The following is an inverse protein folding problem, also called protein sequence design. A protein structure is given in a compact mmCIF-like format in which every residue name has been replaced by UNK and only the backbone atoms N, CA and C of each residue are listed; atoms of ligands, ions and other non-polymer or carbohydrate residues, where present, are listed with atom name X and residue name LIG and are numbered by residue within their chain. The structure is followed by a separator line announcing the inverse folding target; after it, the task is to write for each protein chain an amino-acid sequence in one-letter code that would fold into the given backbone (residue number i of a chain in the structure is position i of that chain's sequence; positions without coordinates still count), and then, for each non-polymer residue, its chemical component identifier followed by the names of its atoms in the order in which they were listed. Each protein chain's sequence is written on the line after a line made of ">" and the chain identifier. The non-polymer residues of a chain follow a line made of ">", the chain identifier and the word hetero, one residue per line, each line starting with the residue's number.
data_IF_527281439911
#
_entry.id   IF_527281439911
#
_cell.length_a   1.000
_cell.length_b   1.000
_cell.length_c   1.000
_cell.angle_alpha   90.00
_cell.angle_beta   90.00
_cell.angle_gamma   90.00
#
_symmetry.space_group_name_H-M   'P 1'
#
loop_
_entity.id
_entity.type
_entity.pdbx_description
1 polymer ?
#
# COMPACT_ATOMS: atom_id res chain seq x y z
N UNK A 1 -8.75 -17.24 21.44
CA UNK A 1 -7.43 -17.44 21.10
C UNK A 1 -6.73 -16.37 21.38
N UNK A 2 -5.24 -16.08 20.67
CA UNK A 2 -4.18 -15.10 20.98
C UNK A 2 -4.31 -14.48 19.45
N UNK A 3 -4.91 -12.60 19.66
CA UNK A 3 -4.79 -12.43 18.34
C UNK A 3 -3.40 -11.55 18.16
N UNK A 4 -2.98 -11.39 17.06
CA UNK A 4 -1.52 -10.36 16.69
C UNK A 4 -2.58 -8.88 15.89
N UNK A 5 -1.69 -8.20 16.47
CA UNK A 5 -1.39 -6.91 16.31
C UNK A 5 -0.69 -5.73 15.66
N UNK A 6 -0.85 -5.48 14.52
CA UNK A 6 0.15 -5.09 13.19
C UNK A 6 0.20 -3.55 13.68
N UNK A 7 0.81 -2.15 13.64
CA UNK A 7 0.59 -0.83 14.01
C UNK A 7 0.72 -0.43 13.02
N UNK A 8 -0.08 0.51 11.91
CA UNK A 8 0.32 1.28 11.12
C UNK A 8 -0.04 2.75 11.00
N UNK A 9 0.35 3.28 11.81
CA UNK A 9 0.42 5.14 12.80
C UNK A 9 1.51 5.85 11.18
N UNK A 10 2.42 4.66 11.71
CA UNK A 10 3.66 5.41 10.69
C UNK A 10 4.12 5.01 9.40
N UNK A 11 3.02 4.22 8.71
CA UNK A 11 3.09 4.27 7.26
C UNK A 11 1.77 4.05 6.58
N UNK A 12 0.57 3.28 6.75
CA UNK A 12 -0.75 3.41 6.24
C UNK A 12 -1.84 4.70 6.74
N UNK A 13 -2.04 4.57 7.89
CA UNK A 13 -2.42 5.40 8.75
C UNK A 13 -2.38 7.28 8.51
N UNK A 14 -0.72 7.81 8.29
CA UNK A 14 -0.31 8.55 7.81
C UNK A 14 -0.80 8.78 6.41
N UNK A 15 -0.79 8.01 5.31
CA UNK A 15 -0.95 7.83 4.00
C UNK A 15 -2.53 8.32 4.06
N UNK A 16 -3.37 7.42 4.58
CA UNK A 16 -4.78 7.29 4.41
C UNK A 16 -5.47 8.91 5.04
N UNK A 17 -4.83 9.40 6.10
CA UNK A 17 -5.17 10.61 6.80
C UNK A 17 -4.93 11.86 6.32
N UNK A 18 -3.34 11.77 5.96
CA UNK A 18 -2.77 12.87 5.85
C UNK A 18 -1.48 13.01 4.67
N UNK A 19 -1.95 12.37 3.53
CA UNK A 19 -1.44 12.68 2.30
C UNK A 19 0.22 12.42 2.49
N UNK A 20 0.66 11.13 3.62
CA UNK A 20 1.67 10.26 4.09
C UNK A 20 2.60 11.64 4.06
N UNK A 21 2.22 12.90 5.00
CA UNK A 21 3.24 13.93 4.90
C UNK A 21 4.17 14.07 6.57
N UNK A 22 4.24 13.06 7.27
CA UNK A 22 4.55 12.92 8.32
C UNK A 22 6.31 12.72 7.81
N UNK A 23 6.67 13.60 8.63
CA UNK A 23 8.49 13.47 8.90
C UNK A 23 9.03 12.82 10.03
N UNK A 24 10.10 12.30 9.93
CA UNK A 24 10.64 10.81 10.79
C UNK A 24 10.36 11.71 12.12
N UNK A 25 11.47 13.26 12.24
CA UNK A 25 11.32 13.54 13.51
C UNK A 25 9.81 13.89 14.26
N UNK A 26 8.68 13.55 13.53
CA UNK A 26 7.54 13.64 13.89
C UNK A 26 7.29 12.67 15.22
N UNK A 27 7.89 11.16 14.82
CA UNK A 27 8.15 10.04 15.35
C UNK A 27 8.91 9.66 16.22
N UNK A 28 9.88 9.96 15.76
CA UNK A 28 11.11 9.33 16.45
C UNK A 28 11.33 9.23 17.89
N UNK A 29 10.87 10.26 18.67
CA UNK A 29 10.94 10.15 20.06
C UNK A 29 9.84 8.72 20.78
N UNK A 30 9.11 8.50 19.93
CA UNK A 30 8.29 7.66 20.14
C UNK A 30 8.38 5.78 19.62
N UNK A 31 9.02 6.17 18.67
CA UNK A 31 9.58 4.73 18.19
C UNK A 31 9.99 3.67 19.38
N UNK A 32 11.35 4.22 20.71
CA UNK A 32 10.86 3.14 21.69
C UNK A 32 9.99 2.38 22.31
N UNK A 33 9.11 3.28 22.42
CA UNK A 33 7.83 3.01 22.98
C UNK A 33 7.41 2.19 22.50
N UNK A 34 6.62 1.91 20.99
CA UNK A 34 6.51 1.27 19.86
C UNK A 34 6.67 -0.23 19.43
N UNK A 35 8.47 -0.25 19.65
CA UNK A 35 9.02 -1.65 20.07
C UNK A 35 8.96 -2.10 21.26
N UNK A 36 8.45 -1.45 22.27
CA UNK A 36 7.88 -2.32 22.81
C UNK A 36 6.56 -2.37 23.48
N UNK A 37 5.53 -1.96 22.77
CA UNK A 37 4.30 -1.95 22.77
C UNK A 37 3.50 -3.74 22.65
N UNK A 38 4.28 -4.32 22.50
CA UNK A 38 3.73 -5.76 22.20
C UNK A 38 3.18 -5.59 21.18
N UNK A 39 3.34 -5.14 20.17
CA UNK A 39 3.04 -5.27 18.52
C UNK A 39 3.89 -6.61 18.07
N UNK A 40 2.67 -7.28 16.71
CA UNK A 40 3.42 -8.27 15.70
C UNK A 40 4.27 -7.96 15.22
N UNK A 41 4.26 -6.24 14.59
CA UNK A 41 4.61 -5.60 13.45
C UNK A 41 4.41 -4.35 13.42
N UNK A 42 5.53 -3.67 13.43
CA UNK A 42 5.03 -1.98 12.80
C UNK A 42 5.35 -2.15 11.17
N UNK A 43 4.13 -1.47 10.65
CA UNK A 43 4.32 -1.16 9.53
C UNK A 43 4.83 0.29 9.39
N UNK A 44 5.91 0.40 8.79
CA UNK A 44 6.53 1.57 8.35
C UNK A 44 7.47 2.11 7.51
N UNK A 45 7.19 1.36 6.08
CA UNK A 45 7.82 1.44 5.20
C UNK A 45 7.46 1.28 4.13
N UNK A 46 7.61 1.75 2.73
CA UNK A 46 6.56 0.98 1.45
C UNK A 46 5.51 1.47 1.56
N UNK A 47 4.84 1.19 0.46
CA UNK A 47 3.75 2.48 0.14
C UNK A 47 3.69 3.64 -0.57
N UNK A 48 3.20 4.61 -0.69
CA UNK A 48 3.59 6.08 -0.29
C UNK A 48 4.88 7.00 0.00
N UNK A 49 5.52 5.87 1.11
CA UNK A 49 6.17 6.61 2.04
C UNK A 49 7.29 6.62 1.23
N UNK A 50 7.68 5.82 0.36
CA UNK A 50 9.16 6.19 -0.54
C UNK A 50 9.29 7.46 -1.28
N UNK A 51 7.99 7.72 -2.07
CA UNK A 51 7.46 8.92 -3.08
C UNK A 51 7.93 10.27 -1.93
N UNK A 52 7.22 10.39 -0.94
CA UNK A 52 6.54 10.92 -0.02
C UNK A 52 7.82 11.64 0.49
N UNK A 53 9.00 10.89 0.99
CA UNK A 53 10.19 11.26 1.90
C UNK A 53 11.13 11.96 0.58
N UNK A 54 11.44 11.56 -0.71
CA UNK A 54 11.75 12.52 -1.60
C UNK A 54 11.44 13.46 -1.95
N UNK A 55 9.94 13.49 -2.24
CA UNK A 55 9.14 14.64 -3.11
C UNK A 55 8.61 15.78 -2.02
N UNK A 56 8.61 15.06 -0.58
CA UNK A 56 7.80 16.10 0.18
C UNK A 56 8.48 16.39 1.50
N UNK A 57 9.12 15.63 1.71
CA UNK A 57 9.72 15.85 3.15
C UNK A 57 11.18 16.03 2.89
N UNK A 58 11.50 15.69 1.72
CA UNK A 58 12.89 16.12 2.00
C UNK A 58 13.75 15.20 2.66
N UNK A 59 13.79 13.78 2.57
CA UNK A 59 14.26 12.62 3.32
C UNK A 59 14.66 11.81 2.71
N UNK A 60 15.88 11.23 2.58
CA UNK A 60 15.86 10.02 2.25
C UNK A 60 15.19 8.80 3.01
N UNK A 61 14.17 8.13 2.09
CA UNK A 61 13.81 7.00 2.55
C UNK A 61 14.59 5.74 3.15
N UNK A 62 15.68 5.31 2.68
CA UNK A 62 16.33 4.59 3.06
C UNK A 62 17.41 4.74 3.66
N UNK A 63 17.27 5.96 4.59
CA UNK A 63 18.19 6.68 5.94
C UNK A 63 17.21 6.47 6.89
N UNK A 64 15.61 6.74 6.24
CA UNK A 64 14.31 6.46 7.49
C UNK A 64 14.42 5.54 7.86
N UNK A 65 14.54 4.03 6.67
CA UNK A 65 14.61 2.86 7.51
C UNK A 65 15.90 2.58 8.26
N UNK A 66 16.74 2.93 8.02
CA UNK A 66 17.81 2.41 8.89
C UNK A 66 17.86 3.38 10.47
N UNK A 67 17.36 4.69 10.35
CA UNK A 67 16.91 4.87 11.65
C UNK A 67 15.78 4.23 12.62
N UNK A 68 14.66 4.10 11.45
CA UNK A 68 13.90 3.17 12.75
C UNK A 68 14.10 2.18 12.94
N UNK A 69 15.07 1.35 12.26
CA UNK A 69 15.42 -0.24 12.95
C UNK A 69 16.40 0.52 13.71
N UNK A 70 17.31 1.11 13.69
CA UNK A 70 17.83 1.70 14.72
C UNK A 70 17.66 1.76 16.66
N UNK A 71 16.16 2.05 16.22
CA UNK A 71 15.34 2.15 17.17
C UNK A 71 14.79 0.94 17.99
N UNK A 72 14.04 0.54 16.76
CA UNK A 72 13.03 -0.54 16.67
C UNK A 72 13.33 -1.90 16.47
N UNK A 73 14.24 -2.78 17.55
CA UNK A 73 14.86 -3.76 17.79
C UNK A 73 14.41 -4.66 18.20
N UNK A 74 13.06 -4.96 18.60
CA UNK A 74 12.27 -6.02 19.17
C UNK A 74 11.33 -6.70 18.31
N UNK A 75 10.73 -5.15 17.78
CA UNK A 75 9.38 -5.53 16.92
C UNK A 75 9.56 -5.79 15.82
N UNK A 76 9.53 -6.79 14.82
CA UNK A 76 9.44 -6.66 13.71
C UNK A 76 9.20 -5.70 12.64
N UNK A 77 10.24 -4.67 11.69
CA UNK A 77 9.16 -4.17 11.04
C UNK A 77 8.77 -4.38 9.58
N UNK A 78 7.68 -4.26 9.48
CA UNK A 78 6.66 -4.43 8.13
C UNK A 78 6.89 -3.09 7.08
N UNK A 79 6.82 -3.48 5.90
CA UNK A 79 6.22 -3.00 4.82
C UNK A 79 5.36 -3.22 3.27
N UNK A 80 4.76 -2.51 2.86
CA UNK A 80 3.88 -3.02 1.66
C UNK A 80 4.69 -2.29 0.43
N UNK A 81 5.03 -3.77 0.27
CA UNK A 81 5.74 -3.88 -1.62
C UNK A 81 4.79 -4.51 -2.51
N UNK A 82 4.77 -3.61 -4.04
CA UNK A 82 3.26 -3.66 -4.85
C UNK A 82 4.37 -4.89 -5.65
N UNK A 83 4.79 -5.75 -5.53
CA UNK A 83 5.43 -7.02 -6.18
C UNK A 83 6.24 -6.39 -7.44
N UNK A 84 6.38 -6.59 -8.87
CA UNK A 84 6.65 -6.16 -9.73
C UNK A 84 6.80 -5.29 -9.68
N UNK A 85 5.72 -4.10 -9.03
CA UNK A 85 5.88 -2.56 -9.32
C UNK A 85 6.49 -1.73 -8.23
N UNK A 86 7.66 -2.58 -7.50
CA UNK A 86 8.04 -1.88 -6.06
C UNK A 86 7.50 -1.29 -5.61
N UNK A 87 7.68 0.33 -5.32
CA UNK A 87 6.83 1.17 -4.68
C UNK A 87 6.52 1.98 -5.75
N UNK A 88 7.00 1.88 -6.93
CA UNK A 88 6.53 2.88 -8.25
C UNK A 88 5.23 2.42 -8.54
N UNK A 89 5.08 2.92 -9.80
CA UNK A 89 4.13 2.83 -11.21
C UNK A 89 3.72 2.39 -12.36
N UNK A 90 4.59 1.06 -12.64
CA UNK A 90 4.94 0.22 -13.67
C UNK A 90 5.89 -0.85 -13.00
N UNK A 91 5.93 -1.84 -14.05
CA UNK A 91 6.33 -2.86 -13.52
C UNK A 91 8.17 -2.95 -14.05
N UNK A 92 9.18 -3.31 -13.18
CA UNK A 92 10.26 -3.26 -13.37
C UNK A 92 10.77 -4.32 -13.88
N UNK A 93 12.19 -4.22 -14.57
CA UNK A 93 12.42 -5.61 -14.62
C UNK A 93 13.09 -6.32 -13.71
N UNK A 94 13.41 -7.68 -13.34
CA UNK A 94 13.36 -8.57 -12.11
C UNK A 94 14.93 -8.38 -11.37
N UNK A 95 16.13 -7.73 -12.28
CA UNK A 95 17.40 -7.48 -11.56
C UNK A 95 17.17 -6.18 -10.36
N UNK A 96 16.29 -5.28 -10.99
CA UNK A 96 15.77 -4.51 -9.97
C UNK A 96 14.96 -4.88 -9.06
N UNK A 97 14.31 -5.42 -9.32
CA UNK A 97 13.09 -6.32 -8.00
C UNK A 97 13.81 -6.64 -6.62
N UNK A 98 14.66 -7.80 -7.83
CA UNK A 98 15.78 -8.70 -6.70
C UNK A 98 16.59 -7.53 -5.86
N UNK A 99 17.53 -6.83 -6.67
CA UNK A 99 18.15 -5.92 -5.26
C UNK A 99 17.50 -4.69 -4.77
N UNK A 100 16.22 -4.11 -5.12
CA UNK A 100 15.56 -3.28 -3.93
C UNK A 100 14.88 -4.12 -2.63
N UNK A 101 14.29 -5.63 -3.31
CA UNK A 101 14.10 -6.36 -1.91
C UNK A 101 15.31 -7.04 -0.93
N UNK A 102 16.57 -7.18 -1.72
CA UNK A 102 17.69 -7.02 -0.82
C UNK A 102 18.01 -6.43 -0.30
N UNK A 103 18.32 -4.87 -1.37
CA UNK A 103 18.61 -3.91 0.07
C UNK A 103 17.73 -3.30 1.17
N UNK A 104 16.19 -3.76 0.69
CA UNK A 104 15.15 -3.14 1.65
C UNK A 104 15.92 -4.62 2.97
N UNK A 105 15.71 -5.49 2.86
CA UNK A 105 16.46 -6.55 3.79
C UNK A 105 17.23 -6.30 4.89
N UNK A 106 18.82 -6.03 4.09
CA UNK A 106 20.15 -5.17 4.44
C UNK A 106 20.08 -3.92 5.37
N UNK A 107 18.78 -3.37 4.98
CA UNK A 107 18.73 -2.07 6.06
C UNK A 107 17.72 -2.00 6.75
N UNK A 108 16.94 -3.69 6.92
CA UNK A 108 15.98 -3.37 8.38
C UNK A 108 15.19 -3.97 8.15
N UNK A 109 14.54 -4.28 6.85
CA UNK A 109 13.42 -4.98 6.68
C UNK A 109 13.11 -6.25 7.03
N UNK A 110 12.01 -6.13 7.85
CA UNK A 110 11.81 -7.68 8.38
C UNK A 110 10.60 -8.38 7.79
N UNK A 111 8.98 -7.58 7.58
CA UNK A 111 8.48 -8.93 7.04
C UNK A 111 7.72 -7.90 5.64
N UNK A 112 7.72 -8.70 4.40
CA UNK A 112 7.00 -8.06 3.34
C UNK A 112 5.84 -8.24 2.72
N UNK A 113 5.00 -7.35 3.20
CA UNK A 113 3.14 -7.63 2.55
C UNK A 113 3.41 -7.13 0.94
N UNK A 114 3.59 -8.14 0.28
CA UNK A 114 3.71 -8.56 -1.00
C UNK A 114 2.38 -8.38 -1.44
N UNK A 115 2.09 -7.64 -2.69
CA UNK A 115 0.52 -7.75 -3.17
C UNK A 115 0.78 -7.25 -5.23
N UNK A 116 0.18 -7.72 -5.85
CA UNK A 116 0.19 -7.40 -7.27
C UNK A 116 -2.26 -6.58 -7.25
N UNK A 117 -1.83 -5.86 -7.72
CA UNK A 117 -3.62 -5.04 -7.89
C UNK A 117 -4.30 -6.23 -8.98
N UNK A 118 -3.79 -7.11 -9.60
CA UNK A 118 -5.36 -7.56 -10.34
C UNK A 118 -5.42 -9.35 -9.65
N UNK A 119 -4.27 -9.36 -8.48
CA UNK A 119 -4.41 -11.01 -7.56
C UNK A 119 -3.76 -11.99 -8.89
N UNK A 120 -2.95 -11.13 -10.14
CA UNK A 120 -2.18 -12.24 -10.80
C UNK A 120 -0.43 -12.10 -9.97
N UNK A 121 -0.35 -13.21 -9.32
CA UNK A 121 0.94 -13.57 -9.10
C UNK A 121 1.92 -13.89 -9.49
N UNK A 122 1.74 -14.20 -10.23
CA UNK A 122 2.93 -13.82 -11.24
C UNK A 122 3.90 -12.81 -11.28
N UNK A 123 3.24 -11.66 -10.80
CA UNK A 123 4.13 -10.45 -10.76
C UNK A 123 4.57 -10.44 -9.20
N UNK A 124 4.39 -11.29 -8.57
CA UNK A 124 4.94 -11.62 -6.88
C UNK A 124 6.22 -12.31 -6.91
N UNK A 125 5.91 -12.95 -7.68
CA UNK A 125 6.64 -14.11 -7.60
C UNK A 125 8.44 -13.79 -7.10
N UNK A 126 8.57 -13.00 -7.90
CA UNK A 126 10.45 -12.40 -7.89
C UNK A 126 10.58 -11.65 -6.74
N UNK A 127 9.41 -11.43 -5.97
CA UNK A 127 10.11 -10.34 -4.68
C UNK A 127 9.59 -11.37 -3.71
N UNK A 128 8.85 -12.76 -3.99
CA UNK A 128 8.56 -13.58 -2.73
C UNK A 128 9.93 -14.27 -2.66
N UNK A 129 10.13 -14.84 -4.03
CA UNK A 129 11.77 -15.26 -4.09
C UNK A 129 12.72 -14.83 -3.15
N UNK A 130 13.13 -13.31 -3.77
CA UNK A 130 13.75 -12.51 -3.01
C UNK A 130 14.10 -12.51 -1.89
N UNK A 131 12.58 -12.05 -1.38
CA UNK A 131 12.52 -12.07 0.40
C UNK A 131 12.35 -13.07 1.14
N UNK A 132 12.55 -14.43 0.52
CA UNK A 132 12.21 -15.85 1.00
C UNK A 132 14.30 -15.83 1.55
N UNK A 133 15.05 -15.74 -0.03
CA UNK A 133 16.26 -15.52 0.15
C UNK A 133 17.42 -14.57 0.51
N UNK A 134 16.65 -13.60 1.26
CA UNK A 134 16.94 -12.77 2.29
C UNK A 134 16.83 -13.25 3.42
N UNK A 135 16.27 -14.26 3.96
CA UNK A 135 16.23 -14.79 5.07
C UNK A 135 14.64 -13.91 6.06
N UNK A 136 14.46 -13.00 5.08
CA UNK A 136 13.21 -12.68 5.53
C UNK A 136 11.56 -13.09 5.68
N UNK A 137 10.55 -12.73 6.31
CA UNK A 137 9.42 -13.13 6.12
C UNK A 137 8.44 -12.41 5.07
N UNK A 138 8.35 -13.29 3.88
CA UNK A 138 7.22 -12.85 2.65
C UNK A 138 5.85 -13.15 3.13
N UNK A 139 5.22 -12.25 3.45
CA UNK A 139 3.65 -12.32 3.48
C UNK A 139 2.61 -11.80 2.62
N UNK A 140 2.27 -13.16 1.75
CA UNK A 140 1.77 -12.77 0.38
C UNK A 140 0.12 -12.08 0.70
N UNK A 141 -0.14 -11.14 -0.29
CA UNK A 141 -1.15 -10.85 -0.21
C UNK A 141 -2.17 -10.41 -1.28
N UNK A 142 -3.46 -10.70 -0.78
CA UNK A 142 -4.60 -10.95 -1.56
C UNK A 142 -5.68 -9.39 -2.00
N UNK A 143 -5.81 -9.20 -2.38
CA UNK A 143 -6.41 -7.72 -2.77
C UNK A 143 -7.45 -8.25 -2.80
N UNK A 144 -8.40 -8.13 -1.70
CA UNK A 144 -10.28 -8.18 -1.37
C UNK A 144 -10.80 -6.89 -2.50
N UNK A 145 -12.17 -7.41 -2.86
CA UNK A 145 -12.90 -6.83 -3.56
C UNK A 145 -14.27 -8.12 -4.22
N UNK A 146 -15.72 -7.31 -4.24
CA UNK A 146 -16.48 -8.18 -4.56
C UNK A 146 -16.96 -7.87 -6.27
N UNK A 147 -17.24 -8.84 -6.53
CA UNK A 147 -17.48 -9.21 -8.40
C UNK A 147 -18.32 -10.38 -8.47
N UNK A 148 -18.86 -11.06 -9.71
CA UNK A 148 -19.06 -12.16 -10.21
C UNK A 148 -18.56 -13.04 -9.87
N UNK A 149 -17.12 -12.65 -10.61
CA UNK A 149 -15.87 -13.68 -10.27
C UNK A 149 -15.35 -13.58 -9.06
N UNK A 150 -15.28 -13.12 -8.15
CA UNK A 150 -14.83 -13.08 -6.83
C UNK A 150 -15.36 -14.26 -5.53
N UNK A 151 -15.51 -14.99 -5.75
CA UNK A 151 -16.30 -15.76 -4.31
C UNK A 151 -15.25 -16.29 -3.37
N UNK A 152 -15.60 -17.12 -2.44
CA UNK A 152 -14.83 -17.75 -1.18
C UNK A 152 -14.13 -18.88 -2.33
N UNK A 153 -14.33 -19.88 -2.79
CA UNK A 153 -13.60 -20.58 -3.55
C UNK A 153 -12.52 -20.29 -4.33
N UNK A 154 -12.74 -19.03 -4.98
CA UNK A 154 -11.96 -18.38 -5.52
C UNK A 154 -10.48 -17.64 -4.83
N UNK A 155 -11.09 -17.05 -3.88
CA UNK A 155 -9.80 -16.55 -2.81
C UNK A 155 -9.10 -17.76 -1.95
N UNK A 156 -9.91 -18.61 -2.07
CA UNK A 156 -9.34 -20.27 -1.34
C UNK A 156 -7.82 -20.73 -2.23
N UNK A 157 -8.40 -21.15 -3.25
CA UNK A 157 -7.55 -21.00 -4.76
C UNK A 157 -6.32 -19.84 -4.93
N UNK A 158 -6.41 -18.79 -4.86
CA UNK A 158 -5.09 -17.57 -4.50
C UNK A 158 -4.71 -18.63 -3.26
N UNK A 159 -5.15 -18.83 -1.68
CA UNK A 159 -4.21 -18.51 -0.69
C UNK A 159 -3.71 -19.46 -0.90
N UNK A 160 -4.50 -20.71 -1.76
CA UNK A 160 -3.40 -22.07 -2.09
C UNK A 160 -2.59 -22.01 -3.04
N UNK A 161 -2.40 -20.58 -4.01
CA UNK A 161 -1.40 -20.80 -4.82
C UNK A 161 0.10 -19.73 -3.72
N UNK A 162 -0.56 -18.58 -2.99
CA UNK A 162 0.57 -18.21 -2.58
C UNK A 162 1.29 -19.21 -1.41
N UNK A 163 0.34 -20.19 -0.85
CA UNK A 163 1.03 -21.04 0.32
C UNK A 163 2.64 -21.88 -0.78
N UNK A 164 1.51 -22.26 -2.33
CA UNK A 164 3.10 -23.42 -2.73
C UNK A 164 3.61 -22.01 -3.33
N UNK A 165 3.89 -21.10 -3.22
CA UNK A 165 5.25 -20.16 -3.47
C UNK A 165 6.33 -19.77 -2.43
N UNK A 166 5.52 -21.00 -1.27
CA UNK A 166 6.41 -20.73 -0.17
C UNK A 166 6.54 -19.45 0.57
N UNK A 167 5.26 -18.67 0.49
CA UNK A 167 5.17 -17.49 1.71
C UNK A 167 5.22 -17.92 3.02
N UNK A 168 5.15 -16.80 4.08
CA UNK A 168 5.21 -17.20 5.38
C UNK A 168 4.10 -16.90 6.45
N UNK A 169 3.38 -16.33 5.70
CA UNK A 169 1.57 -15.89 5.85
C UNK A 169 0.74 -15.51 4.90
N UNK A 170 -0.09 -15.35 4.92
CA UNK A 170 -0.94 -14.28 3.68
C UNK A 170 -1.61 -13.37 4.50
N UNK A 171 -1.56 -12.36 3.80
CA UNK A 171 -2.97 -10.91 4.61
C UNK A 171 -4.08 -10.73 3.40
N UNK A 172 -5.43 -10.69 3.97
CA UNK A 172 -6.81 -10.25 3.11
C UNK A 172 -6.33 -8.88 3.35
N UNK A 173 -6.32 -8.18 2.07
CA UNK A 173 -5.93 -6.49 2.14
C UNK A 173 -7.49 -6.21 1.49
N UNK A 174 -8.33 -5.95 2.40
CA UNK A 174 -9.47 -4.80 2.07
C UNK A 174 -9.16 -3.20 1.73
N UNK A 175 -8.65 -2.87 1.31
CA UNK A 175 -8.01 -1.31 0.89
C UNK A 175 -9.87 -0.50 1.00
N UNK A 176 -10.25 -1.01 0.80
CA UNK A 176 -11.52 0.11 0.54
C UNK A 176 -12.79 -0.30 1.82
N UNK A 177 -12.34 -0.96 2.72
CA UNK A 177 -13.12 -1.33 3.42
C UNK A 177 -14.39 -1.70 3.20
N UNK A 178 -14.70 -2.69 1.95
CA UNK A 178 -16.01 -3.16 1.84
C UNK A 178 -15.81 -4.47 2.22
N UNK A 179 -15.44 -5.23 2.86
CA UNK A 179 -15.53 -7.01 3.28
C UNK A 179 -16.59 -6.37 4.68
N UNK A 180 -17.72 -6.82 3.90
CA UNK A 180 -18.89 -7.18 5.20
C UNK A 180 -18.40 -8.09 5.83
N UNK A 181 -19.26 -8.34 7.56
CA UNK A 181 -18.62 -8.93 8.63
C UNK A 181 -19.17 -10.58 8.17
N UNK A 182 -20.02 -11.22 7.45
CA UNK A 182 -20.46 -12.57 6.85
C UNK A 182 -19.30 -12.98 5.79
N UNK A 183 -19.15 -12.07 4.65
CA UNK A 183 -17.97 -12.23 4.08
C UNK A 183 -16.30 -12.48 4.64
N UNK A 184 -16.11 -11.78 5.63
CA UNK A 184 -15.04 -11.87 6.43
C UNK A 184 -15.23 -13.63 7.08
N UNK A 185 -16.36 -13.31 7.76
CA UNK A 185 -16.23 -14.47 8.50
C UNK A 185 -16.04 -16.07 7.71
N UNK A 186 -16.97 -15.88 6.67
CA UNK A 186 -16.92 -17.15 5.42
C UNK A 186 -15.50 -17.42 4.85
N UNK A 187 -14.84 -16.22 4.00
CA UNK A 187 -13.48 -16.06 3.73
C UNK A 187 -12.39 -16.75 5.09
N UNK A 188 -12.05 -16.39 5.95
CA UNK A 188 -11.37 -16.21 6.79
C UNK A 188 -11.25 -17.68 6.98
N UNK A 189 -12.55 -18.43 7.51
CA UNK A 189 -13.14 -20.27 7.87
C UNK A 189 -13.06 -20.64 6.53
N UNK A 190 -12.84 -20.41 5.74
CA UNK A 190 -12.36 -21.12 4.53
C UNK A 190 -10.80 -21.21 4.01
N UNK A 191 -10.22 -20.07 4.33
CA UNK A 191 -8.74 -20.67 4.13
C UNK A 191 -7.96 -21.02 5.23
N UNK A 192 -8.41 -20.62 6.71
CA UNK A 192 -7.90 -21.31 7.37
C UNK A 192 -7.63 -22.89 7.79
N UNK A 193 -9.59 -23.51 6.82
CA UNK A 193 -9.28 -24.55 6.58
C UNK A 193 -8.30 -25.42 5.56
N UNK A 194 -7.94 -24.18 4.72
CA UNK A 194 -7.12 -24.89 3.21
C UNK A 194 -5.83 -24.70 3.03
N UNK A 195 -5.07 -23.66 4.17
CA UNK A 195 -4.09 -23.43 4.45
C UNK A 195 -3.26 -23.46 5.50
N UNK A 196 -1.88 -23.82 5.46
CA UNK A 196 -1.90 -23.90 6.92
C UNK A 196 -1.08 -22.53 7.49
N UNK A 197 -0.11 -21.91 6.66
CA UNK A 197 0.31 -20.64 6.99
C UNK A 197 -1.03 -19.48 7.78
N UNK A 198 -0.36 -18.94 8.70
CA UNK A 198 -0.88 -18.05 9.32
C UNK A 198 -1.59 -16.23 8.16
N UNK A 199 -2.87 -16.01 8.70
CA UNK A 199 -3.69 -15.67 8.00
C UNK A 199 -3.80 -14.07 8.62
N UNK A 200 -3.82 -13.10 8.21
CA UNK A 200 -4.00 -11.95 8.51
C UNK A 200 -5.04 -11.17 7.84
N UNK A 201 -5.77 -10.47 8.60
CA UNK A 201 -6.58 -8.85 7.97
C UNK A 201 -6.31 -7.61 7.84
N UNK A 202 -6.37 -6.97 6.82
CA UNK A 202 -6.35 -5.39 6.77
C UNK A 202 -7.18 -5.12 6.18
N UNK A 203 -8.30 -3.87 7.16
CA UNK A 203 -9.32 -3.26 6.55
C UNK A 203 -9.20 -1.81 6.72
N UNK A 204 -9.94 -0.89 6.00
CA UNK A 204 -9.91 0.79 6.26
C UNK A 204 -11.26 1.05 6.92
N UNK A 205 -11.35 1.48 7.56
CA UNK A 205 -13.08 1.75 8.42
C UNK A 205 -14.09 3.02 7.42
N UNK A 206 -13.41 2.90 6.13
CA UNK A 206 -14.00 4.07 5.28
C UNK A 206 -15.78 3.99 5.40
N UNK A 207 -16.18 2.72 5.59
CA UNK A 207 -17.51 2.30 5.46
C UNK A 207 -18.41 2.27 7.04
N UNK A 208 -16.98 2.52 7.61
CA UNK A 208 -17.90 2.42 9.22
C UNK A 208 -17.65 0.47 9.65
N UNK A 209 -17.80 -0.41 8.48
CA UNK A 209 -17.65 -1.77 8.67
C UNK A 209 -16.52 -2.15 9.23
N UNK A 210 -15.19 -1.46 9.52
CA UNK A 210 -13.99 -2.18 10.03
C UNK A 210 -13.92 -2.84 11.51
N UNK A 211 -14.61 -2.66 12.27
CA UNK A 211 -14.10 -3.00 13.52
C UNK A 211 -14.92 -4.32 13.73
N UNK A 212 -16.54 -4.45 12.98
CA UNK A 212 -17.49 -5.36 12.96
C UNK A 212 -16.82 -6.73 12.37
N UNK A 213 -16.27 -6.05 10.80
CA UNK A 213 -15.43 -6.91 10.13
C UNK A 213 -13.80 -7.87 10.48
N UNK A 214 -13.45 -7.57 11.33
CA UNK A 214 -12.39 -7.32 12.28
C UNK A 214 -13.48 -8.45 13.69
N UNK A 215 -14.09 -8.24 14.14
CA UNK A 215 -14.75 -9.20 15.18
C UNK A 215 -14.62 -10.56 14.29
N UNK A 216 -15.99 -10.63 13.14
CA UNK A 216 -16.14 -12.03 12.55
C UNK A 216 -15.05 -12.31 11.99
N UNK A 217 -13.78 -11.15 11.59
CA UNK A 217 -12.71 -12.46 11.16
C UNK A 217 -11.61 -13.38 12.54
N UNK A 218 -12.24 -12.43 13.31
CA UNK A 218 -11.91 -13.27 14.67
C UNK A 218 -11.96 -14.44 15.33
N UNK A 219 -13.49 -14.48 15.39
CA UNK A 219 -14.51 -15.47 15.26
C UNK A 219 -14.29 -16.66 14.54
N UNK A 220 -13.91 -16.38 13.04
CA UNK A 220 -13.36 -17.22 12.58
C UNK A 220 -12.15 -18.08 12.18
N UNK A 221 -11.32 -17.41 12.74
CA UNK A 221 -9.94 -17.97 13.36
C UNK A 221 -8.58 -16.91 12.73
N UNK A 222 -8.82 -15.73 12.51
CA UNK A 222 -7.68 -14.88 11.98
C UNK A 222 -6.74 -14.86 13.12
N UNK A 223 -5.32 -15.23 12.88
CA UNK A 223 -4.42 -15.20 13.31
C UNK A 223 -3.69 -13.34 13.87
N UNK A 224 -4.23 -12.60 12.71
CA UNK A 224 -3.98 -10.92 13.41
C UNK A 224 -4.64 -9.87 12.19
N UNK A 225 -4.72 -8.84 12.97
CA UNK A 225 -5.43 -7.83 12.10
C UNK A 225 -4.32 -6.79 12.60
N UNK A 226 -4.63 -5.65 11.44
CA UNK A 226 -3.82 -4.45 10.70
C UNK A 226 -4.75 -3.14 12.33
N UNK A 227 -3.88 -2.42 12.79
CA UNK A 227 -4.91 -1.33 13.63
C UNK A 227 -4.07 -0.07 13.46
N UNK A 228 -4.60 1.29 13.53
CA UNK A 228 -4.02 1.89 13.55
C UNK A 228 -4.14 2.80 15.28
N UNK A 229 -2.69 3.25 16.50
CA UNK A 229 -3.45 3.84 17.13
C UNK A 229 -4.17 5.16 17.36
N UNK A 230 -4.98 5.45 18.01
CA UNK A 230 -6.53 6.11 18.19
C UNK A 230 -6.18 7.37 17.65
N UNK A 231 -5.35 8.43 17.67
CA UNK A 231 -5.12 9.38 17.22
C UNK A 231 -5.17 9.64 15.49
N UNK A 232 -4.59 8.35 15.14
CA UNK A 232 -4.45 8.34 13.63
C UNK A 232 -5.09 6.98 13.46
N UNK A 233 -6.28 6.32 13.67
CA UNK A 233 -7.42 5.79 13.15
C UNK A 233 -8.48 6.32 12.93
N UNK A 234 -9.39 5.51 12.30
CA UNK A 234 -10.85 5.51 11.59
C UNK A 234 -10.79 6.53 10.81
N UNK A 235 -11.97 6.67 9.97
CA UNK A 235 -12.05 7.55 8.76
C UNK A 235 -11.82 6.70 8.01
N UNK A 236 -11.10 7.10 7.13
CA UNK A 236 -9.96 6.62 5.46
C UNK A 236 -8.99 5.64 6.19
N UNK A 237 -8.53 5.37 7.66
CA UNK A 237 -7.59 4.52 8.13
C UNK A 237 -8.04 3.27 9.01
N UNK A 238 -7.18 2.68 9.21
CA UNK A 238 -7.50 1.75 10.27
C UNK A 238 -8.66 1.85 11.16
N UNK A 239 -8.71 0.34 11.87
CA UNK A 239 -9.85 0.36 13.29
C UNK A 239 -8.67 0.65 13.98
N UNK A 240 -9.05 1.38 15.28
CA UNK A 240 -8.38 1.99 16.56
C UNK A 240 -8.11 0.82 17.21
N UNK A 241 -6.38 0.72 17.52
CA UNK A 241 -5.62 -0.25 18.28
C UNK A 241 -6.06 -0.68 19.46
N UNK A 242 -6.77 0.62 20.22
CA UNK A 242 -6.98 0.25 21.67
C UNK A 242 -8.06 -0.20 22.32
N UNK A 243 -9.35 0.46 21.05
CA UNK A 243 -10.46 -0.33 20.89
C UNK A 243 -10.85 -1.78 21.03
N UNK A 244 -9.74 -2.21 19.70
CA UNK A 244 -9.86 -3.22 19.25
C UNK A 244 -9.36 -4.28 20.38
N UNK A 245 -8.50 -3.88 21.46
CA UNK A 245 -7.58 -4.52 21.70
C UNK A 245 -8.90 -4.89 22.74
N UNK A 246 -9.38 -3.50 23.68
CA UNK A 246 -10.37 -3.96 25.01
C UNK A 246 -11.85 -4.75 24.26
N UNK A 247 -12.39 -4.53 23.03
CA UNK A 247 -13.30 -5.02 22.00
C UNK A 247 -12.79 -7.09 22.68
N UNK A 248 -11.77 -7.34 22.46
CA UNK A 248 -11.38 -9.03 22.65
C UNK A 248 -10.90 -9.49 23.62
N UNK A 249 -11.00 -8.33 24.39
CA UNK A 249 -10.08 -9.33 25.74
C UNK A 249 -11.17 -9.59 26.56
N UNK A 250 -12.52 -8.17 26.67
CA UNK A 250 -13.91 -8.64 27.17
C UNK A 250 -14.86 -10.26 26.25
N UNK A 251 -14.20 -10.12 25.46
CA UNK A 251 -14.66 -11.70 24.64
C UNK A 251 -14.01 -12.78 24.31
N UNK A 252 -12.62 -12.52 25.53
CA UNK A 252 -11.91 -13.72 25.99
C UNK A 252 -10.98 -14.04 25.08
N UNK A 253 -10.26 -13.43 24.19
CA UNK A 253 -9.20 -13.10 23.53
C UNK A 253 -7.96 -12.80 24.29
N UNK A 254 -6.84 -13.32 23.35
CA UNK A 254 -5.57 -12.35 24.52
C UNK A 254 -5.09 -11.67 23.36
N UNK A 255 -4.28 -10.72 24.07
CA UNK A 255 -3.38 -9.64 23.14
C UNK A 255 -2.21 -9.48 23.62
N UNK A 256 -0.77 -9.38 23.13
CA UNK A 256 0.71 -8.86 23.72
C UNK A 256 0.85 -7.30 23.96
N UNK A 257 -0.31 -6.97 23.84
CA UNK A 257 -0.47 -5.86 24.02
C UNK A 257 -0.49 -4.81 25.09
N UNK A 258 0.38 -3.94 25.78
CA UNK A 258 0.80 -2.93 26.75
C UNK A 258 0.07 -1.72 26.83
N UNK A 259 -1.24 -1.46 27.55
CA UNK A 259 -2.39 -0.40 27.47
C UNK A 259 -1.41 0.57 27.56
N UNK A 260 -0.65 0.65 29.05
CA UNK A 260 0.13 1.82 29.35
C UNK A 260 1.16 2.63 27.97
N UNK A 261 1.80 1.47 27.31
CA UNK A 261 2.57 2.02 26.40
C UNK A 261 1.41 2.31 25.33
N UNK A 262 0.65 1.61 24.74
CA UNK A 262 -0.61 2.34 24.25
C UNK A 262 -0.91 3.53 24.40
N UNK A 263 -1.22 4.28 25.74
CA UNK A 263 -1.52 5.31 25.77
C UNK A 263 -0.29 6.23 25.60
N UNK A 264 0.72 5.97 25.61
CA UNK A 264 1.97 7.02 25.46
C UNK A 264 1.99 7.18 24.37
N UNK A 265 1.85 5.89 23.57
CA UNK A 265 1.74 6.30 21.75
C UNK A 265 0.59 6.78 21.28
N UNK A 266 -0.69 6.92 21.74
CA UNK A 266 -1.86 7.67 21.63
C UNK A 266 -1.65 9.71 21.71
N UNK A 267 -1.07 9.52 23.29
CA UNK A 267 -0.78 11.20 24.22
C UNK A 267 -0.51 11.45 23.01
N UNK A 268 0.93 11.18 22.33
CA UNK A 268 1.96 11.52 21.11
C UNK A 268 1.68 11.63 20.05
N UNK A 269 0.24 10.90 19.46
CA UNK A 269 -0.29 11.07 18.27
C UNK A 269 -1.14 11.95 18.04
N UNK A 270 -1.49 12.55 19.50
CA UNK A 270 -2.77 13.30 19.72
C UNK A 270 -2.33 15.09 18.94
N UNK A 271 -1.26 15.60 19.51
CA UNK A 271 -0.87 16.76 19.40
C UNK A 271 -0.49 17.41 17.41
N UNK A 272 0.36 16.00 16.98
CA UNK A 272 0.00 15.69 15.83
C UNK A 272 -0.62 15.46 14.89
N UNK A 273 -2.06 15.01 15.47
CA UNK A 273 -2.94 14.96 14.61
C UNK A 273 -3.84 16.53 14.78
N UNK A 274 -4.06 17.23 15.81
CA UNK A 274 -4.28 18.79 15.64
C UNK A 274 -3.41 19.62 15.44
N UNK A 275 -2.03 19.39 15.10
CA UNK A 275 -1.28 20.13 14.23
C UNK A 275 -1.63 20.10 12.49
N UNK A 276 -1.57 18.91 11.96
CA UNK A 276 -2.15 18.54 10.38
C UNK A 276 -3.84 18.88 10.45
N UNK A 277 -4.53 19.00 11.34
CA UNK A 277 -6.02 19.84 10.67
C UNK A 277 -6.03 20.78 10.82
N UNK A 278 -4.81 21.75 11.77
CA UNK A 278 -4.61 23.10 11.59
C UNK A 278 -4.20 23.55 10.08
N UNK A 279 -2.78 22.38 9.87
CA UNK A 279 -2.56 22.67 8.85
C UNK A 279 -3.46 22.33 7.36
N UNK A 280 -4.30 22.05 7.61
CA UNK A 280 -5.43 21.64 6.75
C UNK A 280 -4.93 19.98 5.61
N UNK A 281 -4.15 19.79 6.16
CA UNK A 281 -3.70 17.90 5.38
C UNK A 281 -4.26 17.35 6.36
N UNK A 282 -5.32 17.28 7.51
CA UNK A 282 -6.15 16.03 7.41
C UNK A 282 -7.35 17.06 7.90
N UNK A 283 -8.18 16.78 6.30
CA UNK A 283 -9.89 16.83 6.53
C UNK A 283 -10.39 16.56 7.48
N UNK A 284 -11.25 16.80 8.18
CA UNK A 284 -12.61 16.60 9.32
C UNK A 284 -13.44 15.53 8.32
N UNK A 285 -13.49 16.40 7.06
CA UNK A 285 -14.65 15.69 6.22
C UNK A 285 -14.19 14.37 5.65
N UNK A 286 -12.85 13.78 5.63
CA UNK A 286 -12.21 12.35 5.52
C UNK A 286 -12.41 11.34 6.53
N UNK A 287 -12.68 12.15 7.80
CA UNK A 287 -12.71 11.34 9.05
C UNK A 287 -14.69 10.64 8.84
N UNK A 288 -15.47 11.29 8.04
CA UNK A 288 -16.63 10.69 8.01
C UNK A 288 -17.14 9.32 7.46
N UNK A 289 -18.22 8.52 7.58
CA UNK A 289 -18.25 7.10 7.21
C UNK A 289 -18.83 7.67 5.93
N UNK A 290 -18.56 6.80 4.95
CA UNK A 290 -18.92 6.82 3.27
C UNK A 290 -19.06 5.51 3.08
N UNK A 291 -20.68 5.48 2.65
CA UNK A 291 -21.02 3.91 2.78
C UNK A 291 -21.62 3.76 1.11
N UNK A 292 -21.34 5.02 0.36
CA UNK A 292 -21.53 4.65 -1.19
C UNK A 292 -20.40 4.13 -1.46
N UNK A 293 -19.21 3.69 -0.87
CA UNK A 293 -17.99 2.79 -1.27
C UNK A 293 -18.54 1.93 -1.31
N UNK A 294 -19.58 1.37 -0.54
CA UNK A 294 -20.39 -0.25 -0.84
C UNK A 294 -20.75 -0.43 -2.20
N UNK A 295 -21.71 0.69 -2.81
CA UNK A 295 -21.95 0.39 -4.42
C UNK A 295 -21.12 0.33 -5.44
N UNK A 296 -20.05 1.30 -5.27
CA UNK A 296 -19.16 2.23 -6.55
C UNK A 296 -17.91 1.24 -6.53
N UNK A 297 -17.43 0.74 -5.28
CA UNK A 297 -16.30 0.20 -4.53
C UNK A 297 -15.10 1.29 -5.23
N UNK A 298 -15.22 2.31 -5.24
CA UNK A 298 -14.12 3.37 -5.59
C UNK A 298 -13.74 3.78 -4.05
N UNK A 299 -12.13 3.84 -3.57
CA UNK A 299 -11.73 4.42 -2.36
C UNK A 299 -11.59 5.75 -2.32
N UNK A 300 -11.85 6.23 -1.36
CA UNK A 300 -11.98 7.41 -1.06
C UNK A 300 -11.21 8.65 -1.37
N UNK A 301 -9.41 8.36 -1.84
CA UNK A 301 -8.79 9.17 -2.31
C UNK A 301 -9.01 9.45 -3.54
N UNK A 302 -9.41 8.26 -4.09
CA UNK A 302 -9.78 8.49 -6.10
C UNK A 302 -10.97 9.11 -6.21
N UNK A 303 -12.16 8.85 -4.90
CA UNK A 303 -13.38 9.70 -4.95
C UNK A 303 -13.13 10.99 -5.35
N UNK A 304 -12.22 11.79 -3.90
CA UNK A 304 -11.63 13.04 -4.12
C UNK A 304 -10.81 13.41 -5.64
N UNK A 305 -9.93 12.87 -6.05
CA UNK A 305 -9.30 12.80 -7.48
C UNK A 305 -10.36 12.94 -8.51
N UNK A 306 -11.29 12.04 -8.89
CA UNK A 306 -12.09 12.48 -10.05
C UNK A 306 -13.07 13.54 -9.79
N UNK A 307 -13.71 14.00 -8.65
CA UNK A 307 -14.74 15.05 -8.27
C UNK A 307 -13.97 16.40 -8.78
N UNK A 308 -12.58 16.41 -8.14
CA UNK A 308 -11.29 17.61 -8.31
C UNK A 308 -11.17 17.79 -10.12
N UNK A 309 -11.37 16.44 -10.58
CA UNK A 309 -10.43 16.81 -12.23
C UNK A 309 -12.07 17.12 -13.06
N UNK A 310 -13.53 16.71 -12.57
CA UNK A 310 -14.74 16.89 -12.98
C UNK A 310 -15.07 18.52 -12.75
N UNK A 311 -14.78 18.91 -12.06
CA UNK A 311 -14.60 20.01 -11.00
C UNK A 311 -13.42 21.41 -12.25
N UNK A 312 -12.66 21.06 -12.51
CA UNK A 312 -11.29 21.62 -13.24
C UNK A 312 -11.85 21.72 -14.63
N UNK A 313 -12.36 20.62 -15.08
CA UNK A 313 -13.27 20.60 -16.30
C UNK A 313 -14.51 21.12 -16.74
N UNK A 314 -14.90 21.91 -14.98
CA UNK A 314 -16.02 22.20 -15.35
C UNK A 314 -17.86 21.52 -16.06
N UNK A 315 -17.70 20.11 -15.26
CA UNK A 315 -17.99 19.17 -15.92
C UNK A 315 -18.67 18.57 -14.02
N UNK A 316 -18.73 19.18 -13.25
CA UNK A 316 -18.97 18.52 -11.52
C UNK A 316 -20.56 18.30 -11.40
N UNK A 317 -21.38 18.68 -12.66
CA UNK A 317 -22.85 18.32 -12.64
C UNK A 317 -23.36 16.59 -13.07
N UNK A 318 -21.70 16.70 -13.71
CA UNK A 318 -22.11 15.32 -13.74
C UNK A 318 -21.61 13.82 -13.26
N UNK A 319 -21.24 14.26 -12.36
CA UNK A 319 -20.05 13.37 -11.26
C UNK A 319 -20.82 12.01 -10.82
N UNK A 320 -22.09 12.09 -10.66
CA UNK A 320 -23.07 10.88 -10.47
C UNK A 320 -22.99 9.96 -11.71
N UNK A 321 -23.09 10.76 -12.72
CA UNK A 321 -23.10 10.36 -14.15
C UNK A 321 -21.90 9.35 -14.35
N UNK A 322 -20.68 9.81 -13.97
CA UNK A 322 -19.19 9.02 -13.48
C UNK A 322 -19.55 7.82 -12.91
N UNK A 323 -19.61 8.11 -11.81
CA UNK A 323 -19.59 7.15 -10.37
C UNK A 323 -20.57 6.05 -11.06
N UNK A 324 -22.02 6.27 -12.04
CA UNK A 324 -22.70 4.96 -12.18
C UNK A 324 -21.66 4.07 -13.11
N UNK A 325 -20.92 4.87 -14.14
CA UNK A 325 -20.37 4.06 -14.90
C UNK A 325 -19.13 3.74 -14.92
N UNK A 326 -18.75 3.79 -13.71
CA UNK A 326 -17.82 3.20 -12.60
C UNK A 326 -18.06 1.35 -13.02
N UNK A 327 -19.01 0.89 -12.58
CA UNK A 327 -18.70 -0.54 -12.86
C UNK A 327 -19.14 -1.20 -14.17
N UNK A 328 -19.37 -0.04 -14.90
CA UNK A 328 -19.34 -0.82 -16.34
C UNK A 328 -18.10 -0.68 -17.33
N UNK A 329 -17.22 0.26 -16.84
CA UNK A 329 -15.65 -0.16 -17.10
C UNK A 329 -14.99 -1.13 -16.47
N UNK A 330 -15.08 -1.06 -14.87
CA UNK A 330 -14.68 -1.91 -14.42
C UNK A 330 -15.48 -3.72 -15.10
N UNK A 331 -16.60 -3.90 -15.31
CA UNK A 331 -17.17 -4.97 -15.90
C UNK A 331 -15.88 -5.28 -17.12
N UNK A 332 -16.27 -4.10 -17.95
CA UNK A 332 -15.69 -4.49 -19.55
C UNK A 332 -13.80 -4.86 -19.27
N UNK A 333 -13.23 -3.86 -18.28
CA UNK A 333 -11.64 -4.40 -18.24
C UNK A 333 -11.72 -5.68 -17.16
N UNK A 334 -12.67 -7.06 -17.55
CA UNK A 334 -12.90 -8.05 -16.35
C UNK A 334 -12.61 -8.06 -14.99
N UNK A 335 -13.44 -7.11 -14.01
CA UNK A 335 -13.83 -6.62 -13.00
C UNK A 335 -11.71 -6.77 -12.04
N UNK A 336 -11.15 -6.11 -12.20
CA UNK A 336 -9.90 -5.48 -11.28
C UNK A 336 -10.16 -5.33 -10.08
N UNK A 337 -9.77 -5.67 -8.88
CA UNK A 337 -9.88 -4.91 -7.51
C UNK A 337 -9.87 -3.38 -7.91
N UNK A 338 -10.36 -2.52 -7.18
CA UNK A 338 -10.00 -1.08 -8.09
C UNK A 338 -9.26 -0.38 -6.47
N UNK A 339 -7.62 -1.10 -6.41
CA UNK A 339 -6.35 -0.72 -6.02
C UNK A 339 -5.70 0.35 -6.76
N UNK A 340 -4.97 1.23 -6.03
CA UNK A 340 -3.55 1.67 -7.07
C UNK A 340 -3.10 0.60 -7.94
N UNK A 341 -2.38 0.81 -9.25
CA UNK A 341 -3.18 1.79 -10.46
C UNK A 341 -4.76 1.55 -10.54
N UNK A 342 -5.00 0.54 -10.44
CA UNK A 342 -6.77 0.27 -11.30
C UNK A 342 -7.70 1.27 -11.02
N UNK A 343 -7.92 1.52 -9.74
CA UNK A 343 -8.76 2.41 -9.36
C UNK A 343 -8.71 3.60 -10.50
N UNK A 344 -7.49 4.48 -10.40
CA UNK A 344 -7.26 5.53 -11.64
C UNK A 344 -7.88 5.39 -12.68
N UNK A 345 -7.01 4.11 -13.20
CA UNK A 345 -7.47 3.78 -14.42
C UNK A 345 -8.75 4.03 -15.02
N UNK A 346 -9.92 3.07 -14.34
CA UNK A 346 -11.13 2.90 -13.98
C UNK A 346 -12.00 4.45 -14.33
N UNK A 347 -11.99 4.95 -12.91
CA UNK A 347 -12.42 6.19 -13.29
C UNK A 347 -11.70 7.07 -14.00
N UNK A 348 -10.82 7.10 -14.35
CA UNK A 348 -10.46 8.45 -15.68
C UNK A 348 -11.51 7.88 -16.86
N UNK A 349 -10.90 6.50 -16.64
CA UNK A 349 -11.87 6.02 -18.16
C UNK A 349 -13.61 5.97 -18.00
N UNK A 350 -13.90 6.23 -17.01
CA UNK A 350 -15.63 6.36 -16.94
C UNK A 350 -15.96 7.94 -16.61
N UNK A 351 -14.92 8.80 -16.19
CA UNK A 351 -15.13 10.03 -16.43
C UNK A 351 -15.25 10.27 -18.34
N UNK A 352 -14.19 10.19 -19.50
CA UNK A 352 -14.12 10.20 -20.34
C UNK A 352 -15.39 9.12 -21.57
N UNK A 353 -15.68 8.74 -20.68
CA UNK A 353 -16.99 7.75 -21.45
C UNK A 353 -18.20 9.01 -21.12
N UNK A 354 -18.01 9.42 -20.03
CA UNK A 354 -18.98 10.08 -19.79
C UNK A 354 -19.61 11.29 -20.59
N UNK A 355 -18.13 12.27 -20.15
CA UNK A 355 -17.90 13.31 -20.61
C UNK A 355 -17.72 13.36 -22.39
N UNK A 356 -17.36 12.13 -23.31
CA UNK A 356 -16.72 12.21 -24.41
C UNK A 356 -17.20 11.49 -25.19
N UNK A 357 -18.62 10.25 -24.80
CA UNK A 357 -19.40 8.61 -24.75
C UNK A 357 -18.36 7.63 -24.71
N UNK A 358 -19.28 6.64 -24.63
CA UNK A 358 -17.82 5.01 -23.96
C UNK A 358 -17.32 5.20 -25.17
N UNK A 359 -15.94 4.25 -24.76
CA UNK A 359 -14.75 4.21 -25.19
C UNK A 359 -14.27 5.25 -26.61
N UNK A 360 -15.17 6.13 -26.84
CA UNK A 360 -14.49 7.09 -28.01
C UNK A 360 -13.66 7.86 -27.69
N UNK A 361 -12.55 8.18 -26.76
CA UNK A 361 -11.64 8.64 -25.69
C UNK A 361 -10.85 7.60 -25.22
N UNK A 362 -10.38 6.77 -25.55
CA UNK A 362 -9.43 5.36 -24.55
C UNK A 362 -8.44 6.12 -23.88
N UNK A 363 -8.51 5.96 -22.71
CA UNK A 363 -7.20 6.50 -22.34
C UNK A 363 -5.37 5.94 -22.40
N UNK A 364 -4.31 6.34 -21.90
CA UNK A 364 -3.17 5.35 -22.58
C UNK A 364 -3.14 4.02 -21.78
N UNK A 365 -3.74 4.28 -20.46
CA UNK A 365 -3.43 3.21 -18.85
C UNK A 365 -4.55 2.25 -19.64
N UNK A 366 -5.43 2.27 -19.98
CA UNK A 366 -6.44 1.48 -19.92
C UNK A 366 -6.17 0.63 -21.40
N UNK A 367 -5.24 1.64 -22.56
CA UNK A 367 -4.92 0.61 -23.45
C UNK A 367 -3.64 -0.29 -23.25
N UNK A 368 -2.77 0.32 -22.03
CA UNK A 368 -2.23 -0.69 -21.50
C UNK A 368 -2.28 -1.94 -21.20
N UNK A 369 -3.28 -1.45 -19.95
CA UNK A 369 -4.15 -2.75 -19.47
C UNK A 369 -4.84 -3.52 -20.51
N UNK A 370 -5.28 -3.04 -21.56
CA UNK A 370 -5.86 -4.24 -22.34
C UNK A 370 -4.65 -5.14 -23.71
N UNK A 371 -3.82 -4.37 -23.31
CA UNK A 371 -2.24 -5.22 -23.94
C UNK A 371 -1.71 -6.26 -22.92
N UNK A 372 -2.27 -6.28 -22.01
CA UNK A 372 -1.75 -7.42 -20.97
C UNK A 372 -0.43 -6.89 -20.07
N UNK A 373 -0.50 -5.10 -20.23
CA UNK A 373 0.88 -5.09 -19.48
C UNK A 373 0.99 -4.77 -18.08
N UNK A 374 -0.15 -4.82 -17.19
CA UNK A 374 -0.16 -4.78 -15.69
C UNK A 374 -0.52 -6.36 -15.59
N UNK A 375 -0.78 -7.30 -16.38
CA UNK A 375 -1.11 -8.55 -15.77
C UNK A 375 -2.27 -9.25 -16.28
N UNK A 376 -2.78 -10.02 -15.97
CA UNK A 376 -4.29 -11.06 -16.28
C UNK A 376 -4.76 -10.48 -15.61
N UNK A 377 -6.19 -9.95 -16.11
CA UNK A 377 -7.35 -9.75 -15.11
C UNK A 377 -8.38 -11.15 -14.59
N UNK A 378 -8.70 -10.68 -13.31
CA UNK A 378 -9.63 -11.48 -13.04
C UNK A 378 -10.67 -12.52 -13.48
N UNK A 379 -11.57 -11.20 -14.23
CA UNK A 379 -12.63 -12.00 -15.22
C UNK A 379 -12.26 -11.88 -16.86
N UNK A 380 -13.29 -11.85 -17.46
CA UNK A 380 -13.12 -11.68 -19.11
C UNK A 380 -13.52 -10.75 -19.38
N UNK A 381 -12.29 -10.25 -19.86
CA UNK A 381 -12.14 -8.69 -20.73
C UNK A 381 -13.05 -8.55 -21.88
N UNK A 382 -13.70 -7.07 -21.99
CA UNK A 382 -14.33 -7.18 -23.45
C UNK A 382 -13.47 -7.15 -24.88
N UNK A 383 -13.40 -8.30 -25.44
CA UNK A 383 -13.15 -8.57 -26.88
C UNK A 383 -12.83 -7.23 -27.42
N UNK A 384 -14.20 -7.04 -27.70
CA UNK A 384 -14.46 -5.64 -29.09
C UNK A 384 -13.54 -4.50 -28.75
N UNK A 385 -13.43 -4.30 -27.70
CA UNK A 385 -12.80 -3.39 -26.76
C UNK A 385 -10.72 -3.56 -26.82
N UNK A 386 -10.79 -4.56 -26.88
CA UNK A 386 -9.23 -5.30 -27.13
C UNK A 386 -9.01 -5.20 -28.47
N UNK A 387 -9.93 -5.55 -29.41
CA UNK A 387 -9.31 -5.57 -30.84
C UNK A 387 -9.73 -4.41 -31.04
N UNK A 388 -10.38 -3.07 -30.88
CA UNK A 388 -10.48 -1.68 -31.27
C UNK A 388 -8.60 -0.87 -30.27
N UNK A 389 -7.83 -1.17 -29.49
CA UNK A 389 -7.10 -1.07 -29.32
C UNK A 389 -5.62 -1.40 -30.06
N UNK A 390 -5.57 -2.53 -30.05
CA UNK A 390 -4.79 -3.55 -30.28
C UNK A 390 -4.92 -4.97 -31.80
N UNK A 391 -4.03 -5.25 -32.31
CA UNK A 391 -3.37 -6.33 -33.25
C UNK A 391 -3.45 -7.64 -31.98
N UNK A 392 -3.70 -8.62 -32.80
CA UNK A 392 -3.54 -10.15 -31.73
C UNK A 392 -2.43 -10.25 -31.40
N UNK A 393 -1.10 -9.85 -32.47
CA UNK A 393 0.09 -9.91 -31.91
C UNK A 393 1.19 -8.84 -31.46
N UNK A 394 0.08 -8.02 -31.04
CA UNK A 394 0.94 -6.81 -30.14
C UNK A 394 0.46 -7.13 -28.72
N UNK A 395 -0.11 -8.50 -27.93
CA UNK A 395 -0.95 -8.13 -26.95
C UNK A 395 0.24 -9.50 -26.05
N UNK A 396 0.76 -8.94 -25.10
CA UNK A 396 1.27 -9.64 -24.16
C UNK A 396 0.62 -10.98 -23.10
N UNK A 397 0.61 -12.24 -23.63
CA UNK A 397 0.85 -13.10 -23.11
C UNK A 397 1.03 -14.23 -22.11
N UNK A 398 2.63 -13.83 -21.80
CA UNK A 398 3.33 -13.54 -20.81
C UNK A 398 3.52 -12.94 -19.53
N UNK A 399 4.21 -12.79 -18.53
CA UNK A 399 4.11 -12.16 -17.31
C UNK A 399 5.14 -11.06 -18.25
N UNK A 400 4.26 -9.78 -17.86
CA UNK A 400 4.40 -8.87 -18.86
C UNK A 400 6.09 -8.36 -18.06
N UNK A 401 6.59 -8.27 -17.24
CA UNK A 401 8.41 -8.28 -16.86
C UNK A 401 9.64 -9.02 -17.57
N UNK A 402 9.01 -10.39 -17.96
CA UNK A 402 9.59 -11.07 -19.29
C UNK A 402 9.88 -10.47 -20.43
N UNK A 403 9.18 -9.34 -20.63
CA UNK A 403 10.02 -8.52 -21.69
C UNK A 403 10.29 -7.08 -21.41
N UNK A 404 11.14 -7.26 -20.22
CA UNK A 404 11.56 -6.05 -19.82
C UNK A 404 13.38 -6.02 -19.91
N UNK A 405 14.52 -5.71 -20.29
CA UNK A 405 15.73 -5.79 -20.25
C UNK A 405 15.77 -5.01 -19.13
N UNK A 406 17.01 -6.18 -18.31
CA UNK A 406 17.76 -5.32 -17.37
C UNK A 406 18.08 -4.45 -17.22
N UNK A 407 17.61 -3.04 -16.01
CA UNK A 407 17.87 -1.86 -15.64
C UNK A 407 19.30 -1.52 -15.17
N UNK A 408 19.24 -2.24 -13.48
CA UNK A 408 20.25 -1.33 -12.67
C UNK A 408 21.28 -1.17 -13.26
N UNK A 409 22.49 -1.77 -13.60
CA UNK A 409 23.99 -1.66 -14.16
C UNK A 409 23.84 -0.95 -14.99
N UNK A 410 22.92 -0.72 -15.84
CA UNK A 410 22.93 0.44 -17.17
C UNK A 410 22.23 1.38 -16.82
N UNK A 411 21.46 1.91 -15.90
CA UNK A 411 21.35 3.11 -14.78
C UNK A 411 22.33 3.67 -13.97
N UNK A 412 22.79 2.48 -13.12
CA UNK A 412 24.07 3.07 -12.42
C UNK A 412 25.10 3.68 -13.11
N UNK A 413 25.71 2.39 -14.20
CA UNK A 413 26.24 3.95 -15.24
C UNK A 413 25.73 5.00 -15.73
N UNK A 414 24.72 4.80 -16.22
CA UNK A 414 24.27 6.66 -16.23
C UNK A 414 24.15 7.82 -15.69
N UNK A 415 24.20 7.01 -14.38
CA UNK A 415 23.65 8.37 -13.02
C UNK A 415 25.30 9.00 -12.96
N UNK A 416 26.31 7.49 -13.15
CA UNK A 416 28.16 7.92 -12.30
C UNK A 416 28.28 8.75 -11.09
N UNK A 417 28.65 9.37 -10.75
CA UNK A 417 28.52 10.59 -9.78
C UNK A 417 27.70 10.98 -8.78
N UNK A 418 26.37 10.67 -9.86
CA UNK A 418 25.23 11.37 -8.87
C UNK A 418 24.80 10.61 -7.78
N UNK A 419 24.93 9.18 -8.09
CA UNK A 419 24.10 7.96 -7.34
C UNK A 419 25.37 7.61 -6.91
N UNK A 420 25.47 7.80 -5.16
CA UNK A 420 26.75 7.34 -4.05
C UNK A 420 26.80 6.02 -3.77
N UNK A 421 25.19 5.27 -4.20
CA UNK A 421 25.56 3.90 -3.48
C UNK A 421 24.02 2.95 -4.52
N UNK A 422 23.92 1.88 -4.41
CA UNK A 422 22.92 1.23 -5.32
C UNK A 422 21.45 1.56 -4.56
N UNK A 423 21.40 2.05 -3.69
CA UNK A 423 20.16 2.49 -3.05
C UNK A 423 19.55 4.02 -3.91
N UNK A 424 20.41 4.91 -4.00
CA UNK A 424 20.29 6.29 -4.70
C UNK A 424 20.06 5.54 -6.55
N UNK A 425 20.28 5.00 -6.96
CA UNK A 425 20.35 4.35 -8.67
C UNK A 425 18.64 3.71 -8.11
N UNK A 426 18.55 2.94 -7.14
CA UNK A 426 16.97 2.37 -7.05
C UNK A 426 15.95 3.26 -7.10
N UNK A 427 16.31 4.17 -5.93
CA UNK A 427 15.78 5.74 -5.81
C UNK A 427 14.94 5.86 -7.52
N UNK A 428 16.53 6.30 -7.94
CA UNK A 428 16.00 6.96 -9.35
C UNK A 428 15.22 6.25 -10.35
N UNK A 429 15.46 5.14 -10.49
CA UNK A 429 14.55 3.75 -11.23
C UNK A 429 13.21 3.87 -10.97
N UNK A 430 13.17 3.74 -9.07
CA UNK A 430 11.65 4.39 -9.01
C UNK A 430 10.92 5.15 -9.62
N UNK A 431 11.81 6.47 -9.37
CA UNK A 431 11.60 8.13 -9.39
C UNK A 431 12.10 9.20 -9.82
N UNK A 432 12.47 8.99 -11.36
CA UNK A 432 13.86 9.59 -12.25
C UNK A 432 13.86 11.07 -11.58
N UNK A 433 12.52 11.85 -12.13
CA UNK A 433 12.79 13.49 -12.00
C UNK A 433 13.01 13.71 -10.34
N UNK A 434 12.42 12.75 -9.26
CA UNK A 434 12.24 13.12 -8.02
C UNK A 434 13.30 12.89 -7.38
N UNK A 435 14.13 12.00 -7.67
CA UNK A 435 14.97 11.44 -7.51
C UNK A 435 16.30 12.36 -7.77
N UNK A 436 16.40 13.05 -8.95
CA UNK A 436 17.61 14.23 -9.16
C UNK A 436 17.32 15.29 -8.58
N UNK A 437 16.23 15.94 -8.26
CA UNK A 437 15.74 16.99 -7.49
C UNK A 437 16.32 16.63 -6.04
N UNK A 438 16.08 15.35 -5.51
CA UNK A 438 16.53 15.25 -4.15
C UNK A 438 17.80 15.14 -3.91
N UNK A 439 18.98 14.69 -4.85
CA UNK A 439 20.13 14.39 -4.90
C UNK A 439 21.21 16.28 -5.27
N UNK A 440 20.50 17.15 -5.93
CA UNK A 440 20.95 18.49 -6.30
C UNK A 440 20.45 18.69 -4.77
N UNK A 441 19.51 18.78 -4.27
CA UNK A 441 19.32 19.35 -2.74
C UNK A 441 20.21 18.85 -1.71
N UNK A 442 20.36 17.41 -1.51
CA UNK A 442 21.33 17.23 -0.81
C UNK A 442 22.89 17.39 -1.03
N UNK A 443 23.37 17.34 -2.36
CA UNK A 443 24.79 18.11 -2.72
C UNK A 443 24.57 19.82 -2.46
N UNK A 444 23.59 20.30 -2.33
CA UNK A 444 23.38 21.99 -2.07
C UNK A 444 23.36 22.14 -0.98
N UNK A 445 22.81 21.31 0.16
CA UNK A 445 22.77 22.00 1.54
C UNK A 445 24.13 21.12 1.80
N UNK A 446 24.75 20.36 1.45
CA UNK A 446 26.43 19.64 1.79
C UNK A 446 27.32 20.52 1.04
N UNK A 447 27.01 21.65 0.42
CA UNK A 447 28.36 22.51 -0.03
C UNK A 447 27.74 23.66 1.11
N UNK A 448 26.91 23.75 1.47
CA UNK A 448 26.36 25.40 1.94
C UNK A 448 26.65 24.82 4.14
N UNK A 449 27.23 23.94 4.38
CA UNK A 449 27.36 23.29 5.54
C UNK A 449 29.02 24.01 6.07
N UNK A 450 29.38 24.67 6.47
CA UNK A 450 30.43 24.93 6.84
C UNK A 450 30.94 24.49 8.58
N UNK A 451 31.75 23.22 8.04
CA UNK A 451 31.95 23.03 9.82
C UNK A 451 33.37 24.01 10.42
N UNK A 452 33.11 24.32 11.57
CA UNK A 452 34.16 24.66 11.63
C UNK A 452 34.82 24.11 13.63
N UNK A 453 35.65 24.58 13.93
CA UNK A 453 35.57 24.08 15.16
C UNK A 453 36.73 25.27 16.34
N UNK A 454 35.95 25.86 17.16
CA UNK A 454 36.73 26.89 18.10
C UNK A 454 37.70 26.17 18.84
N UNK A 455 38.96 26.80 19.00
CA UNK A 455 40.04 25.89 19.39
C UNK A 455 40.32 27.23 20.68
N UNK A 456 40.29 27.07 21.82
CA UNK A 456 40.71 28.35 22.93
C UNK A 456 42.69 28.36 22.87
N UNK A 457 42.94 29.50 22.18
CA UNK A 457 43.98 29.79 22.45
C UNK A 457 44.92 30.07 23.88
N UNK A 458 46.17 29.13 23.74
CA UNK A 458 46.85 29.25 25.44
C UNK A 458 47.73 30.30 25.59
N UNK A 459 47.45 31.38 25.79
CA UNK A 459 48.62 32.45 25.97
C UNK A 459 49.62 31.92 26.85
#
# INVERSE_FOLDING_TARGET
>A
MKVKFTETAVRDAQQSLIATRMPFSDFESILETMDNAGYHSIECWGGATFDSCLRFLDEDPWERLRKIKAICKKTPLQMLLRGQNILGYKHYPDDVVRLFVRKSAENGMDIFRIFDALNDFRNIEVAVDETIKSGKHAQGCICYTTSPVHTVEKYVEMGKELEAMGVHSICIKDMAGICGPQEAYDLIKALKESVKVPIFIHTHHTTGLGPITYLKAVEAGVDGIDTAISPMSGGTSQPCTESMKYALEQLGHTTDLDSAALKKIADHFAPIKDRFIKEGLLNPKSMGIRTDILDYQLPGGMYSNMLKQMTDMKAADKFEEALAEIPNVRKDLGYPPLVTPMSQLVGTQAVNNVLFGKYKQITKDTKAFLRGEYGRAPGEVNQELVAKCWKPEEIVTCRFADTLEPAFEKTKAELGDKARCDEDVLSYISFPQVAEKFFQAREEKESNTVNYTIEKKED
#
